data_IF_646124651378
#
_entry.id   IF_646124651378
#
_cell.length_a   1.000
_cell.length_b   1.000
_cell.length_c   1.000
_cell.angle_alpha   90.00
_cell.angle_beta   90.00
_cell.angle_gamma   90.00
#
_symmetry.space_group_name_H-M   'P 1'
#
loop_
_entity.id
_entity.type
_entity.pdbx_description
1 polymer ?
#
# COMPACT_ATOMS: atom_id res chain seq x y z
N UNK A 1 -35.22 11.54 -65.25
CA UNK A 1 -35.11 12.38 -63.60
C UNK A 1 -34.74 11.83 -62.90
N UNK A 2 -33.30 11.31 -62.66
CA UNK A 2 -32.43 10.21 -61.10
C UNK A 2 -32.41 11.01 -60.18
N UNK A 3 -33.02 11.50 -59.43
CA UNK A 3 -32.98 11.39 -57.81
C UNK A 3 -31.23 11.06 -56.72
N UNK A 4 -31.04 11.61 -56.72
CA UNK A 4 -29.67 10.80 -55.89
C UNK A 4 -30.14 11.22 -54.82
N UNK A 5 -29.90 10.35 -53.34
CA UNK A 5 -30.10 10.00 -51.81
C UNK A 5 -28.90 10.38 -51.41
N UNK A 6 -28.33 10.90 -51.19
CA UNK A 6 -27.00 11.62 -50.26
C UNK A 6 -27.36 11.19 -48.53
N UNK A 7 -26.67 10.06 -48.24
CA UNK A 7 -27.06 9.37 -46.98
C UNK A 7 -26.32 10.13 -46.16
N UNK A 8 -26.12 10.93 -45.21
CA UNK A 8 -25.57 11.67 -44.07
C UNK A 8 -25.35 10.62 -43.07
N UNK A 9 -24.29 10.66 -42.65
CA UNK A 9 -23.42 9.56 -41.99
C UNK A 9 -23.19 10.34 -40.95
N UNK A 10 -23.94 10.49 -39.90
CA UNK A 10 -23.75 10.97 -38.22
C UNK A 10 -22.88 10.00 -37.53
N UNK A 11 -21.40 10.44 -37.45
CA UNK A 11 -20.34 10.12 -36.37
C UNK A 11 -20.83 10.42 -35.22
N UNK A 12 -21.53 9.64 -34.41
CA UNK A 12 -21.82 9.75 -32.43
C UNK A 12 -20.11 9.55 -32.19
N UNK A 13 -19.07 11.33 -31.83
CA UNK A 13 -18.12 10.45 -31.01
C UNK A 13 -18.33 10.68 -29.77
N UNK A 14 -18.87 9.07 -29.14
CA UNK A 14 -18.69 8.68 -27.31
C UNK A 14 -17.62 8.89 -26.97
N UNK A 15 -17.92 10.06 -26.51
CA UNK A 15 -16.97 10.40 -25.16
C UNK A 15 -17.15 9.49 -23.76
N UNK A 16 -15.97 8.54 -24.11
CA UNK A 16 -15.80 7.47 -22.68
C UNK A 16 -15.05 8.51 -21.97
N UNK A 17 -16.08 9.15 -20.90
CA UNK A 17 -15.41 9.60 -19.37
C UNK A 17 -15.04 8.60 -18.97
N UNK A 18 -13.37 8.30 -18.66
CA UNK A 18 -13.12 7.60 -17.70
C UNK A 18 -13.79 8.01 -15.96
N UNK A 19 -14.53 7.29 -15.86
CA UNK A 19 -14.86 7.55 -14.69
C UNK A 19 -13.66 6.83 -13.21
N UNK A 20 -13.38 8.06 -12.95
CA UNK A 20 -12.41 8.13 -12.10
C UNK A 20 -13.01 7.45 -10.84
N UNK A 21 -12.94 6.42 -9.91
CA UNK A 21 -13.87 6.23 -8.72
C UNK A 21 -13.64 7.15 -8.00
N UNK A 22 -14.67 7.90 -7.37
CA UNK A 22 -14.53 8.90 -6.62
C UNK A 22 -14.39 8.82 -5.50
N UNK A 23 -13.62 9.32 -4.71
CA UNK A 23 -12.97 8.95 -3.36
C UNK A 23 -14.35 9.35 -1.97
N UNK A 24 -14.34 7.97 -1.35
CA UNK A 24 -15.28 7.50 -0.59
C UNK A 24 -15.18 8.82 1.22
N UNK A 25 -13.97 8.95 1.20
CA UNK A 25 -13.44 9.43 2.27
C UNK A 25 -12.61 10.79 2.19
N UNK A 26 -13.04 11.60 1.43
CA UNK A 26 -12.02 12.26 1.53
C UNK A 26 -11.85 13.92 2.72
N UNK A 27 -10.91 13.98 3.05
CA UNK A 27 -10.81 15.10 4.21
C UNK A 27 -11.71 15.87 4.31
N UNK A 28 -12.13 15.91 5.93
CA UNK A 28 -13.06 15.75 6.23
C UNK A 28 -12.24 17.49 6.61
N UNK A 29 -13.18 18.89 6.35
CA UNK A 29 -13.02 19.56 6.80
C UNK A 29 -12.58 20.83 7.76
N UNK A 30 -12.03 20.95 8.48
CA UNK A 30 -11.29 21.75 10.13
C UNK A 30 -12.71 22.26 10.76
N UNK A 31 -13.46 23.27 10.28
CA UNK A 31 -15.04 23.07 10.93
C UNK A 31 -16.19 22.47 10.85
N UNK A 32 -15.69 21.26 10.08
CA UNK A 32 -16.65 19.92 10.32
C UNK A 32 -16.37 18.91 11.18
N UNK A 33 -14.90 19.12 11.71
CA UNK A 33 -14.46 17.78 12.40
C UNK A 33 -14.97 18.09 14.29
N UNK A 34 -15.86 16.82 15.12
CA UNK A 34 -15.23 16.73 16.29
C UNK A 34 -13.86 17.12 16.94
N UNK A 35 -14.56 17.65 18.49
CA UNK A 35 -12.91 17.76 19.15
C UNK A 35 -12.37 16.36 19.39
N UNK A 36 -12.90 15.43 19.23
CA UNK A 36 -11.58 14.09 19.07
C UNK A 36 -11.02 14.09 17.41
N UNK A 37 -11.56 14.42 16.85
CA UNK A 37 -10.62 14.47 15.33
C UNK A 37 -9.78 15.30 15.51
N UNK A 38 -10.31 16.81 16.17
CA UNK A 38 -9.13 17.47 15.78
C UNK A 38 -7.98 17.17 17.10
N UNK A 39 -8.43 16.69 18.11
CA UNK A 39 -7.29 16.38 19.25
C UNK A 39 -6.38 15.16 18.20
N UNK A 40 -7.35 14.31 17.59
CA UNK A 40 -6.20 13.17 17.13
C UNK A 40 -5.65 14.11 15.77
N UNK A 41 -6.12 15.02 15.07
CA UNK A 41 -4.93 15.75 13.60
C UNK A 41 -3.95 16.32 14.70
N UNK A 42 -4.38 17.15 16.08
CA UNK A 42 -3.10 17.46 16.70
C UNK A 42 -1.93 16.70 17.33
N UNK A 43 -2.21 15.25 17.84
CA UNK A 43 -1.20 14.60 18.51
C UNK A 43 -1.25 13.61 17.49
N UNK A 44 -1.01 13.70 15.70
CA UNK A 44 -0.58 13.22 14.74
C UNK A 44 0.52 14.25 14.38
N UNK A 45 -0.08 15.56 14.13
CA UNK A 45 0.78 16.83 13.76
C UNK A 45 2.03 16.45 14.55
N UNK A 46 1.87 16.70 16.01
CA UNK A 46 2.98 16.99 16.87
C UNK A 46 3.88 15.70 16.69
N UNK A 47 3.85 14.42 16.61
CA UNK A 47 4.47 13.14 16.20
C UNK A 47 5.57 13.42 14.83
N UNK A 48 4.07 13.19 14.23
CA UNK A 48 5.04 13.34 12.81
C UNK A 48 5.72 14.13 11.77
N UNK A 49 5.18 15.70 12.61
CA UNK A 49 5.89 17.19 11.75
C UNK A 49 4.99 17.16 10.86
N UNK A 50 3.70 16.45 10.65
CA UNK A 50 3.60 16.57 9.12
C UNK A 50 1.68 16.60 9.64
N UNK A 51 1.07 16.76 8.19
CA UNK A 51 -0.15 16.84 8.05
C UNK A 51 -0.71 15.47 8.12
N UNK A 52 -1.95 15.22 7.98
CA UNK A 52 -2.50 14.07 8.51
C UNK A 52 -2.91 13.40 6.60
N UNK A 53 -2.22 12.20 6.59
CA UNK A 53 -2.32 12.03 4.94
C UNK A 53 -2.54 10.36 4.56
N UNK A 54 -2.54 9.94 3.36
CA UNK A 54 -2.35 8.97 2.96
C UNK A 54 -4.18 8.36 4.18
N UNK A 55 -3.33 7.14 4.43
CA UNK A 55 -4.70 6.25 4.64
C UNK A 55 -4.98 6.37 6.24
N UNK A 56 -4.14 7.69 6.49
CA UNK A 56 -4.75 8.52 7.86
C UNK A 56 -5.87 9.19 7.69
N UNK A 57 -6.16 9.84 6.96
CA UNK A 57 -6.80 10.44 6.33
C UNK A 57 -8.76 10.19 6.71
N UNK A 58 -8.72 8.80 5.61
CA UNK A 58 -9.86 8.05 6.19
C UNK A 58 -10.34 7.33 7.50
N UNK A 59 -8.44 7.43 8.04
CA UNK A 59 -9.07 6.77 9.11
C UNK A 59 -9.65 7.94 10.23
N UNK A 60 -9.46 9.43 9.82
CA UNK A 60 -9.77 10.15 11.39
C UNK A 60 -11.38 10.29 11.57
N UNK A 61 -12.11 9.26 11.05
CA UNK A 61 -13.65 8.59 10.85
C UNK A 61 -13.30 8.32 12.40
N UNK A 62 -12.51 7.18 12.41
CA UNK A 62 -12.30 7.09 13.81
C UNK A 62 -10.93 7.32 14.45
N UNK A 63 -10.93 8.29 15.42
CA UNK A 63 -9.88 8.89 15.74
C UNK A 63 -8.94 8.10 17.07
N UNK A 64 -9.69 7.11 17.57
CA UNK A 64 -8.71 6.37 18.08
C UNK A 64 -8.43 4.93 17.56
N UNK A 65 -8.94 4.47 16.41
CA UNK A 65 -8.32 3.46 15.23
C UNK A 65 -7.14 4.10 14.58
N UNK A 66 -7.26 5.42 14.42
CA UNK A 66 -6.21 6.29 13.58
C UNK A 66 -5.12 6.30 14.66
N UNK A 67 -5.08 6.70 15.72
CA UNK A 67 -3.49 6.86 16.62
C UNK A 67 -3.15 5.90 17.10
N UNK A 68 -3.65 4.54 17.38
CA UNK A 68 -3.35 3.59 17.68
C UNK A 68 -2.41 2.63 16.16
N UNK A 69 -2.78 2.59 15.34
CA UNK A 69 -2.24 2.59 14.14
C UNK A 69 -1.17 3.26 13.77
N UNK A 70 -1.34 4.64 14.00
CA UNK A 70 -0.26 5.46 13.72
C UNK A 70 1.11 4.66 15.01
N UNK A 71 0.64 4.83 16.37
CA UNK A 71 1.91 4.58 17.11
C UNK A 71 2.41 2.96 16.94
N UNK A 72 1.24 2.03 15.96
CA UNK A 72 2.36 0.45 15.40
C UNK A 72 3.20 1.04 14.48
N UNK A 73 2.35 2.28 13.40
CA UNK A 73 3.36 1.96 12.24
C UNK A 73 4.49 2.75 12.63
N UNK A 74 4.53 3.59 13.25
CA UNK A 74 5.67 4.34 13.86
C UNK A 74 6.61 3.43 14.52
N UNK A 75 6.54 2.55 15.46
CA UNK A 75 7.67 1.34 16.01
C UNK A 75 7.97 0.52 14.46
N UNK A 76 7.32 -0.03 13.81
CA UNK A 76 7.41 -1.26 12.41
C UNK A 76 8.07 -0.29 11.18
N UNK A 77 7.96 1.26 10.95
CA UNK A 77 9.13 1.41 10.24
C UNK A 77 10.18 2.38 10.60
N UNK A 78 10.53 2.53 12.12
CA UNK A 78 11.55 3.23 12.33
C UNK A 78 11.82 2.72 13.50
N UNK A 79 11.56 1.65 14.33
CA UNK A 79 11.80 1.00 15.49
C UNK A 79 12.31 -0.79 15.46
N UNK A 80 11.57 -1.27 14.45
CA UNK A 80 12.04 -2.48 13.78
C UNK A 80 13.09 -3.13 13.89
N UNK A 81 13.34 -4.10 14.43
CA UNK A 81 14.87 -4.81 14.09
C UNK A 81 15.31 -5.24 12.70
N UNK A 82 13.77 -5.02 11.76
CA UNK A 82 14.70 -5.33 10.30
C UNK A 82 15.20 -4.00 9.58
N UNK A 83 16.19 -3.98 8.81
CA UNK A 83 16.66 -3.24 8.08
C UNK A 83 15.72 -2.26 7.11
N UNK A 84 15.85 -0.91 6.86
CA UNK A 84 14.65 0.08 6.17
C UNK A 84 14.54 -0.79 4.23
N UNK A 85 15.85 -1.67 4.07
CA UNK A 85 15.41 -2.38 2.71
C UNK A 85 14.58 -3.67 3.11
N UNK A 86 14.55 -4.19 4.20
CA UNK A 86 13.87 -5.37 4.55
C UNK A 86 12.50 -5.14 4.90
N UNK A 87 12.21 -3.77 5.33
CA UNK A 87 11.10 -3.37 5.83
C UNK A 87 9.98 -2.98 4.73
N UNK A 88 10.96 -1.87 3.61
CA UNK A 88 10.27 -1.79 2.68
C UNK A 88 10.00 -3.08 2.01
N UNK A 89 11.00 -3.64 1.55
CA UNK A 89 10.51 -4.66 0.39
C UNK A 89 9.35 -5.95 0.96
N UNK A 90 8.80 -6.07 2.52
CA UNK A 90 7.82 -6.30 3.37
C UNK A 90 6.58 -5.87 3.20
N UNK A 91 6.88 -4.17 2.70
CA UNK A 91 5.67 -2.97 2.47
C UNK A 91 5.49 -3.65 1.12
N UNK A 92 5.76 -3.69 0.09
CA UNK A 92 5.78 -3.98 -1.39
C UNK A 92 5.61 -4.81 -1.98
N UNK A 93 5.24 -6.35 -1.28
CA UNK A 93 5.21 -7.52 -1.35
C UNK A 93 3.38 -7.62 -0.61
N UNK A 94 3.18 -6.83 0.21
CA UNK A 94 1.52 -6.52 1.01
C UNK A 94 0.76 -5.74 0.30
N UNK A 95 1.62 -4.52 -0.20
CA UNK A 95 1.08 -3.30 -1.15
C UNK A 95 0.13 -4.66 -2.86
N UNK A 96 1.37 -5.02 -3.47
CA UNK A 96 1.15 -5.72 -4.48
C UNK A 96 -0.28 -7.01 -4.11
N UNK A 97 -0.12 -7.45 -3.03
CA UNK A 97 -1.31 -8.48 -2.84
C UNK A 97 -2.63 -7.71 -2.78
N UNK A 98 -2.43 -6.49 -2.19
CA UNK A 98 -3.83 -5.79 -2.02
C UNK A 98 -3.89 -5.29 -3.30
N UNK A 99 -3.02 -4.76 -4.36
CA UNK A 99 -3.14 -4.18 -5.51
C UNK A 99 -3.67 -2.51 -5.04
N UNK A 100 -2.57 -2.35 -3.90
CA UNK A 100 -3.00 -0.82 -3.35
C UNK A 100 -1.44 -0.08 -3.75
N UNK A 101 -2.12 0.88 -4.87
CA UNK A 101 -1.37 1.76 -6.03
C UNK A 101 -0.59 2.99 -4.55
N UNK A 102 -1.99 3.61 -4.00
CA UNK A 102 -1.28 4.55 -2.89
C UNK A 102 0.23 3.86 -1.91
N UNK A 103 0.15 2.62 -1.39
CA UNK A 103 1.22 2.43 -0.69
C UNK A 103 2.04 1.95 -1.61
N UNK A 104 1.92 1.30 -2.95
CA UNK A 104 3.20 1.18 -4.04
C UNK A 104 4.24 2.83 -4.55
N UNK A 105 3.06 3.34 -4.39
CA UNK A 105 3.80 5.21 -5.09
C UNK A 105 4.66 5.45 -3.66
N UNK A 106 3.93 5.30 -2.60
CA UNK A 106 4.93 5.71 -1.17
C UNK A 106 5.93 5.09 -1.19
N UNK A 107 5.90 3.96 -1.14
CA UNK A 107 7.09 2.64 -0.66
C UNK A 107 7.91 2.14 -1.94
N UNK A 108 7.39 2.18 -3.06
CA UNK A 108 8.29 2.10 -4.07
C UNK A 108 9.84 2.94 -4.03
N UNK A 109 10.12 4.35 -4.33
CA UNK A 109 11.28 5.22 -3.85
C UNK A 109 11.84 4.86 -2.77
N UNK A 110 11.32 4.75 -1.36
CA UNK A 110 11.66 4.26 -0.04
C UNK A 110 12.62 2.93 0.23
N UNK A 111 12.01 1.97 -0.63
CA UNK A 111 12.56 0.93 -0.80
C UNK A 111 14.02 0.61 -1.82
N UNK A 112 13.85 1.22 -3.31
CA UNK A 112 14.99 1.51 -4.04
C UNK A 112 16.45 2.75 -2.85
N UNK A 113 15.51 3.72 -2.11
CA UNK A 113 16.50 4.11 -1.37
C UNK A 113 17.33 3.66 -0.52
N UNK A 114 16.39 2.78 0.05
CA UNK A 114 16.94 1.83 1.08
C UNK A 114 17.57 0.78 0.59
N UNK A 115 17.79 0.89 -0.90
CA UNK A 115 18.78 -0.63 -1.44
C UNK A 115 18.11 -1.47 -2.17
N UNK A 116 17.04 -1.53 -2.14
CA UNK A 116 16.64 -2.57 -2.46
C UNK A 116 16.69 -2.45 -3.96
N UNK A 117 17.20 -3.61 -4.88
CA UNK A 117 17.04 -4.01 -6.59
C UNK A 117 16.05 -3.37 -7.18
N UNK A 118 16.44 -2.22 -8.19
CA UNK A 118 15.17 -2.39 -9.22
C UNK A 118 14.45 -3.35 -9.27
N UNK A 119 15.25 -4.46 -9.89
CA UNK A 119 14.90 -5.80 -10.38
C UNK A 119 13.90 -6.55 -9.92
N UNK A 120 14.45 -6.56 -8.51
CA UNK A 120 12.93 -7.31 -7.28
C UNK A 120 11.59 -6.29 -7.16
N UNK A 121 11.65 -4.96 -7.54
CA UNK A 121 10.83 -4.21 -7.26
C UNK A 121 9.69 -4.44 -8.50
N UNK A 122 10.31 -4.22 -9.66
CA UNK A 122 9.66 -4.64 -11.02
C UNK A 122 9.07 -6.28 -10.95
N UNK A 123 10.07 -6.95 -10.33
CA UNK A 123 9.14 -8.30 -10.62
C UNK A 123 8.25 -8.65 -9.60
N UNK A 124 7.86 -7.83 -8.44
CA UNK A 124 7.23 -8.00 -7.12
C UNK A 124 5.85 -6.60 -8.19
N UNK A 125 6.38 -5.93 -8.85
CA UNK A 125 4.77 -4.99 -9.52
C UNK A 125 4.22 -6.07 -10.65
N UNK A 126 4.94 -6.90 -11.05
CA UNK A 126 4.17 -7.51 -11.59
C UNK A 126 3.56 -8.73 -11.48
N UNK A 127 3.74 -9.17 -9.99
CA UNK A 127 3.43 -10.47 -9.29
C UNK A 127 3.73 -11.58 -9.31
N UNK A 128 5.11 -11.41 -9.82
CA UNK A 128 6.32 -12.31 -9.99
C UNK A 128 7.61 -12.60 -8.58
N UNK A 129 8.13 -14.11 -8.43
CA UNK A 129 8.72 -14.14 -7.71
C UNK A 129 10.01 -13.78 -8.57
N UNK A 130 10.76 -12.44 -7.30
CA UNK A 130 12.16 -12.08 -8.09
C UNK A 130 13.32 -13.23 -8.29
N UNK A 131 13.68 -13.46 -9.14
CA UNK A 131 15.02 -14.25 -10.02
C UNK A 131 16.55 -13.63 -8.81
N UNK A 132 16.93 -12.82 -8.53
CA UNK A 132 17.94 -12.93 -8.11
C UNK A 132 17.82 -11.68 -6.42
N UNK A 133 17.74 -12.24 -5.46
CA UNK A 133 17.58 -12.20 -4.12
C UNK A 133 18.89 -12.56 -3.26
N UNK A 134 18.98 -11.25 -2.60
CA UNK A 134 19.94 -12.08 -1.28
C UNK A 134 19.51 -12.67 -0.33
N UNK A 135 20.26 -13.64 0.62
CA UNK A 135 19.74 -14.77 1.53
C UNK A 135 18.43 -13.77 2.32
N UNK A 136 18.64 -12.89 2.82
CA UNK A 136 17.79 -12.01 3.48
C UNK A 136 16.51 -11.69 3.30
N UNK A 137 16.49 -11.18 1.61
CA UNK A 137 15.59 -11.06 1.10
C UNK A 137 14.89 -12.69 0.59
N UNK A 138 15.37 -13.08 -0.07
CA UNK A 138 14.69 -14.65 0.08
C UNK A 138 14.42 -15.16 0.93
N UNK A 139 14.74 -15.34 2.07
CA UNK A 139 13.80 -15.69 3.27
C UNK A 139 12.45 -15.16 3.75
N UNK A 140 12.99 -13.78 4.02
CA UNK A 140 11.96 -12.22 3.53
C UNK A 140 10.25 -12.59 2.41
N UNK A 141 11.14 -12.78 1.20
CA UNK A 141 9.71 -13.16 0.45
C UNK A 141 9.54 -14.17 0.65
N UNK A 142 9.53 -15.63 0.60
CA UNK A 142 9.72 -16.75 0.93
C UNK A 142 8.04 -16.73 2.22
N UNK A 143 8.61 -15.67 3.26
CA UNK A 143 8.04 -16.11 4.60
C UNK A 143 6.72 -14.93 4.01
N UNK A 144 6.40 -14.12 3.61
CA UNK A 144 5.46 -13.04 3.16
C UNK A 144 4.79 -13.69 2.28
N UNK A 145 5.08 -14.44 1.09
CA UNK A 145 4.12 -14.71 -0.04
C UNK A 145 3.82 -16.00 1.19
N UNK A 146 4.39 -17.16 1.65
CA UNK A 146 3.34 -18.15 2.42
C UNK A 146 2.10 -17.37 3.33
N UNK A 147 2.95 -16.38 3.92
CA UNK A 147 2.10 -15.46 4.98
C UNK A 147 0.60 -15.64 4.23
N UNK A 148 1.06 -14.36 3.10
CA UNK A 148 -0.52 -13.98 2.14
C UNK A 148 -1.53 -15.15 1.31
N UNK A 149 -0.39 -16.42 0.94
CA UNK A 149 -1.52 -16.83 -0.05
C UNK A 149 -2.05 -18.47 0.77
N UNK A 150 -0.95 -18.79 2.36
CA UNK A 150 -1.48 -19.76 2.82
C UNK A 150 -2.23 -19.28 4.09
N UNK A 151 -1.91 -18.12 4.17
CA UNK A 151 -2.54 -18.01 5.54
C UNK A 151 -1.82 -18.28 7.17
N UNK A 152 -0.36 -18.89 6.89
CA UNK A 152 0.25 -19.98 7.93
C UNK A 152 1.48 -19.92 7.16
N UNK A 153 2.54 -19.98 8.10
CA UNK A 153 4.17 -20.23 7.78
C UNK A 153 3.96 -21.91 7.67
N UNK A 154 5.27 -22.86 7.49
CA UNK A 154 5.42 -23.83 6.83
C UNK A 154 6.82 -23.82 8.17
N UNK A 155 7.26 -25.08 8.88
CA UNK A 155 8.31 -25.06 9.65
C UNK A 155 9.25 -24.72 9.04
N UNK A 156 9.98 -25.30 8.09
CA UNK A 156 11.11 -24.68 7.47
C UNK A 156 10.77 -23.48 7.07
N UNK A 157 9.81 -22.73 6.29
CA UNK A 157 9.94 -21.24 6.45
C UNK A 157 10.28 -20.56 7.93
N UNK A 158 9.38 -21.13 8.91
CA UNK A 158 9.52 -20.19 10.67
C UNK A 158 11.07 -20.31 10.61
N UNK A 159 11.36 -22.00 10.31
CA UNK A 159 13.17 -21.88 10.95
C UNK A 159 14.01 -21.30 10.14
N UNK A 160 13.80 -21.06 9.22
CA UNK A 160 14.82 -20.01 8.51
C UNK A 160 14.28 -18.77 9.12
N UNK A 161 13.60 -18.35 8.99
CA UNK A 161 13.29 -16.61 9.52
C UNK A 161 13.50 -16.75 10.80
N UNK A 162 13.38 -17.60 11.42
CA UNK A 162 14.13 -17.20 13.01
C UNK A 162 15.70 -17.43 12.87
N UNK A 163 16.04 -18.35 12.24
CA UNK A 163 17.70 -18.51 12.59
C UNK A 163 18.06 -16.73 12.20
N UNK A 164 17.65 -16.32 10.94
CA UNK A 164 18.27 -14.90 10.42
C UNK A 164 17.39 -14.11 10.97
N UNK A 165 16.52 -13.22 11.49
CA UNK A 165 15.99 -12.62 11.80
C UNK A 165 15.61 -12.51 13.17
N UNK A 166 15.83 -13.93 14.46
CA UNK A 166 15.36 -13.71 15.59
C UNK A 166 14.15 -14.02 15.75
N UNK A 167 13.29 -14.09 16.73
CA UNK A 167 11.79 -14.48 17.11
C UNK A 167 11.30 -13.14 16.88
N UNK A 168 12.06 -12.24 17.40
CA UNK A 168 11.04 -10.65 17.73
C UNK A 168 11.44 -10.17 15.82
N UNK A 169 11.85 -10.18 15.16
CA UNK A 169 11.91 -10.52 13.39
C UNK A 169 10.91 -10.90 12.83
N UNK A 170 10.49 -12.60 13.44
CA UNK A 170 9.82 -12.87 12.64
C UNK A 170 8.59 -11.99 13.13
N UNK A 171 8.10 -11.72 14.08
CA UNK A 171 7.07 -10.70 14.90
C UNK A 171 7.10 -9.24 13.94
N UNK A 172 7.75 -8.79 13.98
CA UNK A 172 7.99 -7.63 13.23
C UNK A 172 7.33 -7.55 11.59
N UNK A 173 7.82 -8.92 11.07
CA UNK A 173 7.46 -9.19 9.60
C UNK A 173 5.64 -9.62 9.27
N UNK A 174 5.42 -10.56 10.32
CA UNK A 174 3.84 -10.67 11.00
C UNK A 174 3.48 -9.16 10.70
N UNK A 175 3.87 -8.34 11.74
CA UNK A 175 3.41 -6.83 12.02
C UNK A 175 3.66 -5.94 10.71
N UNK A 176 4.31 -5.94 9.58
CA UNK A 176 4.22 -5.13 8.78
C UNK A 176 3.23 -5.77 7.94
N UNK A 177 3.39 -7.16 7.64
CA UNK A 177 2.37 -7.27 6.84
C UNK A 177 1.05 -7.29 6.97
N UNK A 178 0.76 -7.70 8.31
CA UNK A 178 -0.55 -7.11 9.04
C UNK A 178 -0.76 -5.65 8.81
N UNK A 179 0.19 -4.96 9.66
CA UNK A 179 -0.33 -3.48 9.72
C UNK A 179 -0.96 -2.87 7.95
N UNK A 180 0.01 -3.35 6.99
CA UNK A 180 -0.11 -3.04 5.67
C UNK A 180 -1.26 -3.10 4.81
N UNK A 181 -1.74 -4.52 5.55
CA UNK A 181 -2.46 -5.29 4.69
C UNK A 181 -4.12 -4.22 5.55
N UNK A 182 -3.69 -4.09 6.15
CA UNK A 182 -5.26 -3.09 7.30
C UNK A 182 -5.07 -1.33 6.29
N UNK A 183 -4.02 -1.47 6.59
CA UNK A 183 -3.79 -0.19 6.09
C UNK A 183 -4.35 0.20 3.86
N UNK A 184 -3.97 -0.84 3.37
CA UNK A 184 -4.57 -1.33 2.17
C UNK A 184 -6.18 -1.37 2.33
N UNK A 185 -6.56 -2.23 2.94
CA UNK A 185 -8.13 -2.24 3.30
C UNK A 185 -8.63 -0.78 2.96
N UNK A 186 -8.10 0.23 4.81
CA UNK A 186 -8.81 1.64 4.11
C UNK A 186 -8.55 1.98 3.36
N UNK A 187 -7.64 2.36 2.00
CA UNK A 187 -7.49 2.61 1.32
C UNK A 187 -8.57 2.04 0.29
N UNK A 188 -8.38 1.09 0.19
CA UNK A 188 -9.02 0.03 -1.31
C UNK A 188 -10.69 0.69 -0.28
N UNK A 189 -10.83 0.85 0.54
CA UNK A 189 -12.66 0.63 0.98
C UNK A 189 -13.01 2.54 0.81
N UNK A 190 -12.02 3.26 1.02
CA UNK A 190 -12.07 4.68 1.04
C UNK A 190 -12.25 4.98 -0.44
N UNK A 191 -11.29 3.92 -1.44
CA UNK A 191 -11.51 4.39 -2.65
C UNK A 191 -10.33 5.90 -3.11
N UNK A 192 -9.11 5.75 -2.10
CA UNK A 192 -8.31 6.77 -1.94
C UNK A 192 -7.49 6.76 -3.27
N UNK A 193 -7.10 7.90 -3.68
CA UNK A 193 -6.43 8.07 -5.33
C UNK A 193 -4.63 7.77 -5.04
N UNK A 194 -4.38 7.63 -5.49
CA UNK A 194 -2.63 7.75 -5.59
C UNK A 194 -2.37 9.41 -5.81
N UNK A 195 -1.79 10.39 -5.34
CA UNK A 195 -1.26 11.61 -5.34
C UNK A 195 -1.58 12.14 -6.29
N UNK A 196 -1.96 13.54 -7.06
CA UNK A 196 -2.30 14.07 -8.06
C UNK A 196 -0.66 14.06 -8.93
N UNK A 197 -0.85 13.94 -10.18
CA UNK A 197 0.22 13.81 -10.96
C UNK A 197 1.39 12.21 -10.93
N UNK A 198 0.75 11.45 -9.97
CA UNK A 198 1.14 10.07 -10.18
C UNK A 198 -0.12 9.07 -10.69
N UNK A 199 0.59 8.17 -12.04
CA UNK A 199 0.13 6.95 -11.93
C UNK A 199 -0.02 5.82 -11.98
N UNK A 200 -0.98 4.91 -11.74
CA UNK A 200 -0.77 3.76 -10.79
C UNK A 200 -0.47 2.81 -11.36
N UNK A 201 0.91 2.42 -10.42
CA UNK A 201 2.32 0.97 -11.21
C UNK A 201 1.71 -0.16 -11.11
N UNK A 202 0.36 -0.70 -10.36
CA UNK A 202 0.23 -2.10 -10.46
C UNK A 202 -0.98 -2.01 -11.13
N UNK A 203 -1.03 -3.08 -12.19
CA UNK A 203 -2.27 -3.64 -12.85
C UNK A 203 -3.09 -4.51 -11.96
N UNK A 204 -4.42 -4.95 -11.96
CA UNK A 204 -5.13 -5.69 -11.22
C UNK A 204 -3.93 -6.95 -11.45
N UNK A 205 -4.51 -8.22 -9.99
CA UNK A 205 -3.82 -9.37 -10.28
C UNK A 205 -5.20 -9.76 -11.50
N UNK A 206 -5.03 -10.64 -12.11
CA UNK A 206 -5.72 -11.89 -12.49
C UNK A 206 -6.44 -12.49 -11.52
N UNK A 207 -7.93 -12.37 -11.48
CA UNK A 207 -8.79 -13.06 -10.73
C UNK A 207 -9.21 -14.62 -11.39
#
# INVERSE_FOLDING_TARGET
MTRSLVAACICTMGWTMSVHAQDRMPPIPPGQQTEAQKKAVAEFTAVRKADVSGPFVPMLRSPEVMNRARAMGDYLRFNSVLPPRLSEFAILITARQWTQNYEWDAHNRLALEGGLSPDIVNAIAQGRRPDKMADDEEILYTFCDELHRNQSISDPTYARAVAKFGEQGVIDIVGISGYYTMLAMVLNTARTPVPAGRTPALAPFPR
#
